data_IF_406205303319
#
_entry.id   IF_406205303319
#
_cell.length_a   1.000
_cell.length_b   1.000
_cell.length_c   1.000
_cell.angle_alpha   90.00
_cell.angle_beta   90.00
_cell.angle_gamma   90.00
#
_symmetry.space_group_name_H-M   'P 1'
#
loop_
_entity.id
_entity.type
_entity.pdbx_description
1 polymer ?
#
# COMPACT_ATOMS: atom_id res chain seq x y z
N UNK A 1 -8.28 -9.54 -12.44
CA UNK A 1 -9.39 -8.76 -12.32
C UNK A 1 -10.24 -8.20 -11.05
N UNK A 2 -9.58 -9.10 -9.82
CA UNK A 2 -10.37 -8.61 -8.55
C UNK A 2 -10.07 -7.57 -8.17
N UNK A 3 -8.53 -7.03 -8.15
CA UNK A 3 -8.08 -5.41 -7.44
C UNK A 3 -8.57 -4.22 -7.56
N UNK A 4 -9.31 -4.08 -8.93
CA UNK A 4 -9.62 -2.62 -9.06
C UNK A 4 -10.56 -1.95 -8.15
N UNK A 5 -11.35 -2.92 -7.79
CA UNK A 5 -13.02 -2.21 -6.45
C UNK A 5 -12.35 -1.32 -5.34
N UNK A 6 -11.34 -1.80 -4.80
CA UNK A 6 -11.08 -1.35 -3.65
C UNK A 6 -10.51 0.33 -3.80
N UNK A 7 -9.80 0.67 -4.75
CA UNK A 7 -9.61 2.29 -4.93
C UNK A 7 -11.29 3.05 -5.10
N UNK A 8 -12.20 2.20 -5.11
CA UNK A 8 -13.22 3.05 -5.25
C UNK A 8 -14.16 3.06 -4.43
N UNK A 9 -13.98 2.57 -3.02
CA UNK A 9 -14.98 2.74 -2.11
C UNK A 9 -14.26 3.27 -0.46
N UNK A 10 -13.05 4.00 -0.77
CA UNK A 10 -12.80 4.91 0.44
C UNK A 10 -13.70 5.83 0.77
N UNK A 11 -13.82 6.02 2.28
CA UNK A 11 -14.84 7.02 2.27
C UNK A 11 -14.39 8.27 2.28
N UNK A 12 -14.97 9.11 1.48
CA UNK A 12 -14.25 10.22 1.22
C UNK A 12 -13.85 11.59 2.32
N UNK A 13 -13.03 11.54 3.09
CA UNK A 13 -12.36 12.40 3.94
C UNK A 13 -12.51 13.80 3.59
N UNK A 14 -12.07 14.61 4.20
CA UNK A 14 -12.44 16.36 3.74
C UNK A 14 -10.98 16.68 3.25
N UNK A 15 -11.09 16.88 1.60
CA UNK A 15 -9.85 17.24 0.62
C UNK A 15 -9.37 18.31 1.50
N UNK A 16 -8.40 17.81 2.11
CA UNK A 16 -7.41 18.74 2.50
C UNK A 16 -6.14 18.74 1.08
N UNK A 17 -6.73 19.79 0.17
CA UNK A 17 -6.16 19.85 -1.10
C UNK A 17 -4.37 20.46 -0.42
N UNK A 18 -3.48 19.79 -1.05
CA UNK A 18 -2.03 20.40 -0.13
C UNK A 18 -2.07 22.02 -0.99
N UNK A 19 -1.22 22.64 -0.56
CA UNK A 19 -1.06 24.09 -0.83
C UNK A 19 -0.15 23.66 -2.09
N UNK A 20 -0.53 23.88 -3.71
CA UNK A 20 -0.10 24.22 -4.58
C UNK A 20 1.15 24.64 -5.58
N UNK A 21 1.91 24.87 -4.17
CA UNK A 21 3.63 25.32 -4.77
C UNK A 21 4.85 24.57 -4.03
N UNK A 22 4.72 22.90 -4.05
CA UNK A 22 5.41 22.27 -3.30
C UNK A 22 5.26 21.00 -4.85
N UNK A 23 4.66 20.73 -5.32
CA UNK A 23 4.32 19.28 -6.26
C UNK A 23 5.34 19.45 -7.50
N UNK A 24 6.23 18.25 -7.74
CA UNK A 24 6.80 18.30 -8.39
C UNK A 24 6.21 17.89 -10.00
N UNK A 25 6.82 18.85 -10.67
CA UNK A 25 6.27 19.16 -12.53
C UNK A 25 7.05 17.46 -12.46
N UNK A 26 6.36 16.36 -12.73
CA UNK A 26 7.18 15.15 -13.64
C UNK A 26 7.48 15.30 -15.18
N UNK A 27 6.27 16.31 -15.56
CA UNK A 27 6.11 16.60 -16.93
C UNK A 27 7.25 17.66 -17.78
N UNK A 28 8.04 18.39 -17.10
CA UNK A 28 9.37 19.05 -17.46
C UNK A 28 10.68 18.46 -16.78
N UNK A 29 11.29 19.02 -17.81
CA UNK A 29 12.69 18.00 -17.66
C UNK A 29 13.16 19.20 -16.97
N UNK A 30 14.09 18.40 -15.60
CA UNK A 30 14.52 19.07 -14.66
C UNK A 30 16.20 18.68 -14.60
N UNK A 31 16.82 19.86 -14.48
CA UNK A 31 18.63 19.95 -14.90
C UNK A 31 19.64 18.02 -14.00
N UNK A 32 18.56 17.11 -13.38
CA UNK A 32 19.00 16.68 -12.79
C UNK A 32 18.25 15.07 -13.82
N UNK A 33 17.30 15.26 -14.23
CA UNK A 33 16.70 14.52 -15.19
C UNK A 33 17.67 14.03 -16.48
N UNK A 34 17.94 12.20 -16.98
CA UNK A 34 18.46 11.42 -17.51
C UNK A 34 17.75 10.48 -18.12
N UNK A 35 16.59 10.39 -17.42
CA UNK A 35 16.17 9.11 -18.32
C UNK A 35 13.78 10.08 -18.51
N UNK A 36 13.60 9.32 -19.24
CA UNK A 36 12.35 9.71 -19.44
C UNK A 36 11.33 8.08 -19.65
N UNK A 37 10.57 8.25 -18.32
CA UNK A 37 9.50 7.21 -18.16
C UNK A 37 7.86 7.83 -19.21
N UNK A 38 7.55 7.03 -19.76
CA UNK A 38 6.15 6.98 -20.93
C UNK A 38 5.23 6.49 -19.77
N UNK A 39 4.03 6.75 -19.16
CA UNK A 39 3.27 6.07 -18.33
C UNK A 39 1.73 6.43 -18.89
N UNK A 40 1.07 6.21 -19.51
CA UNK A 40 -0.44 5.90 -19.92
C UNK A 40 -0.11 7.09 -21.24
N UNK A 41 0.95 7.27 -21.64
CA UNK A 41 1.27 8.49 -23.23
C UNK A 41 1.69 9.80 -22.35
N UNK A 42 1.79 9.69 -20.58
CA UNK A 42 2.58 10.80 -20.60
C UNK A 42 4.11 10.68 -19.80
N UNK A 43 4.33 11.39 -20.67
CA UNK A 43 6.16 11.84 -19.83
C UNK A 43 6.41 12.09 -18.84
N UNK A 44 7.47 11.00 -17.82
CA UNK A 44 7.57 11.90 -16.86
C UNK A 44 9.45 11.34 -16.78
N UNK A 45 10.12 13.09 -16.34
CA UNK A 45 11.48 13.11 -16.45
C UNK A 45 11.86 12.80 -15.12
N UNK A 46 12.97 12.26 -14.77
CA UNK A 46 13.33 11.07 -13.73
C UNK A 46 14.92 10.89 -14.56
N UNK A 47 15.42 11.16 -12.63
CA UNK A 47 17.02 10.90 -12.10
C UNK A 47 16.79 9.43 -12.29
N UNK A 48 17.59 8.25 -13.15
CA UNK A 48 17.92 6.99 -13.32
C UNK A 48 19.08 6.23 -12.23
N UNK A 49 19.48 6.89 -12.00
CA UNK A 49 20.12 6.38 -10.41
C UNK A 49 19.48 6.55 -8.93
N UNK A 50 18.63 7.89 -8.89
CA UNK A 50 18.06 7.67 -7.60
C UNK A 50 16.94 6.41 -7.56
N UNK A 51 15.84 6.54 -9.26
CA UNK A 51 15.43 5.21 -8.87
C UNK A 51 15.75 4.17 -9.35
N UNK A 52 16.68 3.68 -9.49
CA UNK A 52 17.64 2.19 -9.54
C UNK A 52 18.05 1.85 -7.86
N UNK A 53 18.18 3.19 -6.91
CA UNK A 53 18.45 2.95 -5.68
C UNK A 53 17.27 2.40 -4.84
N UNK A 54 16.39 3.11 -5.41
CA UNK A 54 15.54 2.90 -4.32
C UNK A 54 14.23 1.93 -4.97
N UNK A 55 14.11 1.39 -6.23
CA UNK A 55 13.20 0.41 -6.79
C UNK A 55 14.27 -0.56 -7.19
N UNK A 56 13.81 -1.92 -7.05
CA UNK A 56 14.68 -2.78 -7.63
C UNK A 56 13.81 -2.87 -9.27
N UNK A 57 12.79 -2.82 -9.16
CA UNK A 57 12.02 -3.08 -10.93
C UNK A 57 12.64 -1.70 -11.21
N UNK A 58 12.88 -0.56 -10.98
CA UNK A 58 13.44 0.64 -12.07
C UNK A 58 15.11 0.03 -12.29
N UNK A 59 15.95 -0.49 -11.15
CA UNK A 59 17.48 -0.83 -11.16
C UNK A 59 17.19 -1.67 -12.50
N UNK A 60 16.30 -2.82 -12.27
CA UNK A 60 16.25 -3.97 -13.58
C UNK A 60 16.16 -3.63 -14.73
N UNK A 61 14.98 -2.33 -14.89
CA UNK A 61 14.55 -2.06 -15.89
C UNK A 61 15.65 -1.31 -16.51
N UNK A 62 16.27 0.01 -16.08
CA UNK A 62 17.48 0.59 -16.69
C UNK A 62 18.86 -0.38 -16.98
N UNK A 63 19.25 -1.52 -16.28
CA UNK A 63 20.51 -2.14 -16.22
C UNK A 63 19.85 -3.35 -18.08
N UNK A 64 18.77 -3.19 -17.98
CA UNK A 64 18.02 -4.35 -19.10
C UNK A 64 18.43 -3.26 -20.33
N UNK A 65 19.08 -2.06 -20.78
CA UNK A 65 18.80 -1.55 -22.11
C UNK A 65 19.94 -0.10 -22.40
N UNK A 66 20.24 0.41 -23.34
CA UNK A 66 21.17 1.43 -23.44
C UNK A 66 20.44 2.20 -23.52
N UNK A 67 19.03 2.51 -23.25
CA UNK A 67 17.70 3.19 -23.81
C UNK A 67 17.76 4.53 -22.86
N UNK A 68 17.04 5.74 -23.77
CA UNK A 68 16.94 6.81 -22.23
C UNK A 68 15.32 7.05 -22.41
N UNK A 69 14.47 6.40 -23.16
CA UNK A 69 12.89 6.47 -23.16
C UNK A 69 12.51 4.85 -22.28
N UNK A 70 11.58 4.77 -21.29
CA UNK A 70 11.07 3.57 -21.21
C UNK A 70 9.23 3.73 -21.09
N UNK A 71 8.30 2.62 -21.94
CA UNK A 71 7.20 2.75 -21.51
C UNK A 71 6.75 1.99 -20.57
N UNK A 72 6.27 2.68 -19.27
CA UNK A 72 5.11 2.01 -18.26
C UNK A 72 4.10 1.31 -18.56
N UNK A 73 3.46 0.45 -18.90
CA UNK A 73 2.43 -0.22 -19.18
C UNK A 73 1.07 -0.16 -18.16
N UNK A 74 0.23 -0.28 -18.09
CA UNK A 74 -1.03 -0.78 -16.98
C UNK A 74 -1.07 0.06 -15.57
N UNK A 75 -1.20 0.99 -15.92
CA UNK A 75 -0.82 2.56 -14.52
C UNK A 75 -1.43 3.75 -15.46
N UNK A 76 -2.09 4.12 -14.05
CA UNK A 76 -2.77 5.65 -14.50
C UNK A 76 -1.72 6.82 -14.20
N UNK A 77 -1.40 7.50 -14.84
CA UNK A 77 -0.29 8.52 -14.74
C UNK A 77 -0.39 9.09 -13.49
N UNK A 78 -2.05 9.65 -13.27
CA UNK A 78 -1.74 10.57 -11.81
C UNK A 78 -1.76 9.79 -10.84
N UNK A 79 -2.18 8.65 -10.77
CA UNK A 79 -1.62 7.25 -9.74
C UNK A 79 -0.13 7.28 -9.90
N UNK A 80 0.90 7.20 -10.78
CA UNK A 80 2.34 6.95 -10.79
C UNK A 80 2.50 8.08 -10.48
N UNK A 81 2.21 9.39 -10.99
CA UNK A 81 2.83 10.99 -10.49
C UNK A 81 2.71 10.97 -8.75
N UNK A 82 1.41 10.28 -8.10
CA UNK A 82 1.09 10.73 -6.70
C UNK A 82 2.05 9.57 -5.62
N UNK A 83 2.34 8.65 -6.30
CA UNK A 83 3.58 7.54 -5.68
C UNK A 83 4.94 7.98 -5.86
N UNK A 84 5.49 8.84 -6.69
CA UNK A 84 6.34 9.33 -7.44
C UNK A 84 6.49 10.49 -6.33
N UNK A 85 5.75 11.04 -6.13
CA UNK A 85 5.74 12.57 -5.25
C UNK A 85 6.21 12.07 -3.71
N UNK A 86 5.40 10.85 -3.14
CA UNK A 86 5.64 10.31 -1.97
C UNK A 86 7.15 9.56 -1.89
N UNK A 87 7.50 9.06 -3.07
CA UNK A 87 9.19 8.81 -3.22
C UNK A 87 9.87 9.94 -2.72
N UNK A 88 9.43 10.81 -2.96
CA UNK A 88 10.34 12.43 -2.95
C UNK A 88 9.93 13.15 -1.99
N UNK A 89 9.74 12.19 -0.76
CA UNK A 89 9.30 12.52 0.38
C UNK A 89 7.89 13.50 1.15
N UNK A 90 6.95 13.39 -0.04
CA UNK A 90 5.61 14.21 0.31
C UNK A 90 4.89 13.16 0.69
N UNK A 91 3.73 13.82 1.48
CA UNK A 91 2.95 13.26 2.50
C UNK A 91 2.07 12.08 2.13
N UNK A 92 2.32 11.39 2.98
CA UNK A 92 1.04 10.09 2.50
C UNK A 92 -0.13 10.58 3.38
N UNK A 93 -1.33 10.54 2.99
CA UNK A 93 -2.64 10.69 3.58
C UNK A 93 -3.61 9.81 3.33
N UNK A 94 -4.55 9.75 4.19
CA UNK A 94 -5.92 8.30 4.08
C UNK A 94 -5.83 8.12 2.63
N UNK A 95 -6.56 8.83 1.53
CA UNK A 95 -7.18 8.72 0.40
C UNK A 95 -5.76 8.34 -0.90
N UNK A 96 -4.62 8.52 -0.50
CA UNK A 96 -3.58 8.39 -1.19
C UNK A 96 -2.96 7.28 -1.10
N UNK A 97 -3.15 6.69 0.33
CA UNK A 97 -2.40 5.71 1.00
C UNK A 97 -2.47 4.25 0.40
N UNK A 98 -3.55 3.66 -0.51
CA UNK A 98 -3.64 2.49 -0.66
C UNK A 98 -2.81 2.33 -2.22
N UNK A 99 -3.44 3.34 -3.01
CA UNK A 99 -2.82 3.50 -4.01
C UNK A 99 -1.22 3.26 -4.34
N UNK A 100 -0.57 4.28 -3.36
CA UNK A 100 0.71 4.41 -3.48
C UNK A 100 0.75 3.04 -2.46
N UNK A 101 0.70 2.42 -1.68
CA UNK A 101 1.45 0.88 -1.41
C UNK A 101 1.22 -0.01 -2.74
N UNK A 102 0.11 -0.49 -3.51
CA UNK A 102 -0.22 -0.69 -4.25
C UNK A 102 1.13 -0.76 -5.50
N UNK A 103 1.24 0.74 -6.09
CA UNK A 103 2.67 0.85 -6.52
C UNK A 103 3.79 0.74 -6.14
N UNK A 104 4.12 0.85 -5.08
CA UNK A 104 5.67 0.64 -4.37
C UNK A 104 5.74 -0.59 -4.51
N UNK A 105 4.56 -1.60 -4.11
CA UNK A 105 4.90 -2.77 -3.96
C UNK A 105 5.14 -3.55 -5.13
N UNK A 106 4.24 -3.26 -6.18
CA UNK A 106 4.91 -3.31 -7.34
C UNK A 106 5.91 -3.03 -8.33
N UNK A 107 6.51 -2.17 -7.70
CA UNK A 107 7.96 -1.14 -8.18
C UNK A 107 8.88 -1.21 -7.63
N UNK A 108 8.91 -2.88 -5.77
CA UNK A 108 9.49 -2.78 -5.60
C UNK A 108 10.32 -1.90 -4.78
N UNK A 109 9.41 -1.09 -4.42
CA UNK A 109 9.94 0.07 -3.56
C UNK A 109 9.95 0.57 -2.07
N UNK A 110 10.52 -0.70 -1.29
CA UNK A 110 10.59 -0.85 -0.11
C UNK A 110 10.18 0.05 0.64
N UNK A 111 11.30 1.42 1.04
CA UNK A 111 11.14 2.73 2.00
C UNK A 111 10.07 2.87 1.87
N UNK A 112 8.93 3.14 0.62
CA UNK A 112 7.67 3.96 0.61
C UNK A 112 6.45 2.56 0.82
N UNK A 113 6.83 1.11 1.14
CA UNK A 113 6.09 0.35 1.60
C UNK A 113 6.15 0.17 3.30
N UNK A 114 7.39 0.45 3.41
CA UNK A 114 7.57 0.84 4.96
C UNK A 114 6.74 2.17 5.18
N UNK A 115 7.00 3.13 4.59
CA UNK A 115 6.41 4.59 5.10
C UNK A 115 4.65 4.40 5.33
N UNK A 116 4.24 3.51 4.69
CA UNK A 116 2.57 2.90 4.40
C UNK A 116 2.42 2.21 5.47
N UNK A 117 3.34 1.41 5.93
CA UNK A 117 3.12 0.44 6.85
C UNK A 117 3.22 1.22 8.39
N UNK A 118 4.05 1.99 8.69
CA UNK A 118 4.13 2.76 9.57
C UNK A 118 2.95 4.39 9.36
N UNK A 119 2.16 4.85 8.54
CA UNK A 119 1.15 5.41 8.68
C UNK A 119 -0.09 5.47 9.11
N UNK A 120 -0.36 3.22 8.50
CA UNK A 120 -1.36 2.25 9.33
C UNK A 120 -1.49 2.21 10.41
N UNK A 121 -0.02 2.11 11.18
CA UNK A 121 0.20 2.14 12.54
C UNK A 121 -0.25 3.15 13.24
N UNK A 122 0.02 4.45 13.10
CA UNK A 122 -0.30 5.45 13.51
C UNK A 122 -1.76 5.82 13.39
N UNK A 123 -2.60 5.50 12.34
CA UNK A 123 -3.65 5.67 12.29
C UNK A 123 -4.94 4.82 11.89
N UNK A 124 -4.73 3.53 12.58
CA UNK A 124 -4.72 2.28 12.68
C UNK A 124 -6.80 2.49 13.29
N UNK A 125 -6.57 3.33 13.40
CA UNK A 125 -8.74 3.51 14.67
C UNK A 125 -9.35 4.02 12.75
N UNK A 126 -8.62 5.18 12.51
CA UNK A 126 -8.83 5.24 10.89
C UNK A 126 -9.70 4.29 10.13
N UNK A 127 -8.92 3.28 10.27
CA UNK A 127 -9.36 1.82 9.06
C UNK A 127 -9.99 0.87 9.92
N UNK A 128 -10.71 0.42 9.42
CA UNK A 128 -11.71 -0.71 9.65
C UNK A 128 -10.26 -2.06 9.82
N UNK A 129 -10.44 -2.84 10.81
CA UNK A 129 -9.67 -3.69 11.23
C UNK A 129 -9.48 -4.92 10.06
N UNK A 130 -10.52 -5.09 8.95
CA UNK A 130 -10.40 -6.21 8.35
C UNK A 130 -9.54 -5.52 6.91
N UNK A 131 -9.91 -4.13 6.69
CA UNK A 131 -8.88 -3.34 6.21
C UNK A 131 -7.02 -3.39 5.86
N UNK A 132 -7.19 -3.16 7.21
CA UNK A 132 -5.85 -3.36 7.73
C UNK A 132 -5.13 -4.63 7.28
N UNK A 133 -5.43 -6.00 8.12
CA UNK A 133 -5.53 -7.03 8.43
C UNK A 133 -4.79 -7.59 6.55
N UNK A 134 -6.58 -6.94 5.55
CA UNK A 134 -6.13 -7.07 4.05
C UNK A 134 -4.75 -6.66 3.47
N UNK A 135 -4.58 -5.35 3.83
CA UNK A 135 -3.34 -4.83 3.38
C UNK A 135 -2.10 -5.84 3.85
N UNK A 136 -1.86 -6.08 5.05
CA UNK A 136 -1.26 -6.43 6.07
C UNK A 136 -1.06 -8.18 5.23
N UNK A 137 -1.78 -8.94 5.12
CA UNK A 137 -2.03 -10.16 4.07
C UNK A 137 -0.98 -9.75 2.82
N UNK A 138 -1.87 -9.07 2.00
CA UNK A 138 -1.59 -8.74 0.83
C UNK A 138 -0.03 -8.36 0.30
N UNK A 139 -0.11 -6.68 1.10
CA UNK A 139 1.82 -6.87 0.59
C UNK A 139 2.49 -6.90 1.91
N UNK A 140 2.47 -8.29 2.97
CA UNK A 140 3.21 -8.77 3.63
C UNK A 140 4.04 -7.57 5.00
N UNK A 141 2.72 -6.86 5.20
CA UNK A 141 3.20 -5.80 6.08
C UNK A 141 3.34 -6.55 7.89
N UNK A 142 4.33 -7.09 8.30
CA UNK A 142 4.74 -7.82 8.97
C UNK A 142 4.10 -7.48 10.51
N UNK A 143 4.79 -6.10 10.75
CA UNK A 143 4.05 -5.45 12.22
C UNK A 143 2.98 -4.96 12.09
N UNK A 144 2.59 -4.34 11.13
CA UNK A 144 1.02 -4.40 10.95
C UNK A 144 0.07 -4.94 11.13
N UNK A 145 0.66 -6.65 10.29
CA UNK A 145 -0.03 -7.62 11.03
C UNK A 145 0.35 -8.39 12.32
N UNK A 146 1.10 -8.07 13.04
CA UNK A 146 1.11 -8.61 14.51
C UNK A 146 0.31 -7.75 15.03
N UNK A 147 0.48 -6.05 15.15
CA UNK A 147 -0.51 -5.02 15.75
C UNK A 147 -2.13 -5.79 15.57
N UNK A 148 -2.23 -5.71 14.50
CA UNK A 148 -3.98 -6.40 13.94
C UNK A 148 -4.63 -7.78 14.89
N UNK A 149 -3.61 -8.38 14.34
CA UNK A 149 -3.60 -9.61 14.92
C UNK A 149 -3.84 -9.54 16.42
N UNK A 150 -2.92 -8.88 17.32
CA UNK A 150 -3.44 -8.76 18.61
C UNK A 150 -4.56 -8.12 18.91
N UNK A 151 -5.14 -6.83 18.06
CA UNK A 151 -6.06 -6.23 18.07
C UNK A 151 -7.69 -6.81 18.15
N UNK A 152 -7.26 -8.11 17.10
CA UNK A 152 -7.96 -9.18 16.61
C UNK A 152 -8.31 -10.13 18.30
N UNK A 153 -7.21 -10.58 18.73
CA UNK A 153 -6.84 -11.15 20.10
C UNK A 153 -7.68 -10.51 21.63
N UNK A 154 -8.13 -9.57 20.95
CA UNK A 154 -8.59 -8.54 22.55
C UNK A 154 -9.96 -9.43 23.01
N UNK A 155 -10.66 -9.03 23.81
CA UNK A 155 -11.67 -9.40 24.54
C UNK A 155 -13.17 -9.84 23.92
N UNK A 156 -12.96 -9.16 22.64
CA UNK A 156 -14.36 -9.70 21.98
C UNK A 156 -13.81 -10.23 20.27
N UNK A 157 -12.89 -11.13 20.51
CA UNK A 157 -12.40 -11.94 19.28
C UNK A 157 -13.23 -12.71 18.67
N UNK A 158 -13.96 -13.21 19.27
CA UNK A 158 -15.46 -14.00 18.74
C UNK A 158 -15.87 -13.26 17.49
N UNK A 159 -16.47 -11.72 18.06
CA UNK A 159 -17.46 -10.65 17.60
C UNK A 159 -16.11 -10.41 16.13
N UNK A 160 -15.37 -9.85 16.39
CA UNK A 160 -14.52 -9.44 15.46
C UNK A 160 -14.25 -10.35 13.96
N UNK A 161 -13.86 -11.53 14.57
CA UNK A 161 -13.77 -12.75 13.51
C UNK A 161 -15.18 -13.22 13.02
N UNK A 162 -16.69 -13.25 13.46
CA UNK A 162 -17.63 -12.98 13.07
C UNK A 162 -17.46 -11.75 11.41
N UNK A 163 -17.61 -10.64 12.49
CA UNK A 163 -17.32 -9.50 11.65
C UNK A 163 -16.65 -9.52 10.36
N UNK A 164 -15.46 -10.01 10.30
CA UNK A 164 -14.36 -10.51 9.20
C UNK A 164 -14.62 -11.12 8.39
N UNK A 165 -15.74 -12.10 9.08
CA UNK A 165 -15.89 -13.40 7.90
C UNK A 165 -17.06 -12.93 7.33
N UNK A 166 -18.21 -12.12 7.65
CA UNK A 166 -19.29 -11.60 7.17
C UNK A 166 -18.58 -10.14 5.78
N UNK A 167 -17.32 -9.81 5.97
CA UNK A 167 -17.65 -8.38 5.69
C UNK A 167 -16.71 -9.05 4.10
N UNK A 168 -16.78 -7.74 3.35
CA UNK A 168 -15.79 -7.94 1.95
C UNK A 168 -14.58 -8.75 1.73
N UNK A 169 -13.72 -8.44 2.89
CA UNK A 169 -12.15 -8.61 3.34
C UNK A 169 -12.17 -10.03 3.09
N UNK A 170 -13.29 -11.09 3.51
CA UNK A 170 -13.21 -12.88 3.75
C UNK A 170 -12.42 -13.38 2.41
N UNK A 171 -12.80 -13.24 1.17
CA UNK A 171 -12.97 -13.72 0.04
C UNK A 171 -11.12 -13.31 -0.25
N UNK A 172 -10.69 -12.29 -0.29
CA UNK A 172 -9.76 -12.11 -0.47
C UNK A 172 -7.96 -12.20 0.44
N UNK A 173 -8.57 -12.92 1.59
CA UNK A 173 -7.18 -13.32 2.48
C UNK A 173 -6.85 -14.65 1.57
N UNK A 174 -5.15 -14.44 1.97
CA UNK A 174 -4.66 -15.68 2.05
C UNK A 174 -5.37 -17.10 2.72
N UNK A 175 -5.29 -18.16 2.42
CA UNK A 175 -5.58 -18.99 3.34
C UNK A 175 -4.68 -19.29 4.35
N UNK A 176 -2.96 -18.89 4.52
CA UNK A 176 -2.64 -18.68 5.62
C UNK A 176 -3.33 -17.93 6.52
N UNK A 177 -3.77 -17.12 6.31
CA UNK A 177 -3.84 -15.72 6.60
C UNK A 177 -5.17 -16.35 7.77
N UNK A 178 -6.28 -17.19 6.75
CA UNK A 178 -7.49 -17.52 7.59
C UNK A 178 -7.07 -18.78 8.31
N UNK A 179 -6.28 -19.42 8.30
CA UNK A 179 -5.40 -20.13 8.95
C UNK A 179 -5.50 -19.71 10.69
N UNK A 180 -4.79 -18.59 10.47
CA UNK A 180 -4.47 -17.82 11.45
C UNK A 180 -5.56 -17.25 12.33
N UNK A 181 -6.66 -17.21 11.92
CA UNK A 181 -7.66 -16.09 12.28
C UNK A 181 -8.37 -17.85 13.24
N UNK A 182 -8.52 -18.97 12.22
CA UNK A 182 -9.07 -19.51 13.05
C UNK A 182 -8.34 -20.44 14.15
N UNK A 183 -6.97 -20.22 14.39
CA UNK A 183 -6.78 -20.16 15.78
C UNK A 183 -6.18 -19.54 16.47
N UNK A 184 -6.65 -18.40 16.54
CA UNK A 184 -7.13 -17.01 17.14
C UNK A 184 -8.44 -17.38 18.11
N UNK A 185 -9.32 -18.11 16.74
CA UNK A 185 -10.52 -18.38 17.63
C UNK A 185 -10.56 -19.28 18.26
N UNK A 186 -9.74 -20.84 18.15
CA UNK A 186 -9.75 -21.65 18.80
C UNK A 186 -9.05 -21.38 20.51
N UNK A 187 -8.09 -20.09 20.35
CA UNK A 187 -6.70 -20.00 21.23
C UNK A 187 -8.22 -19.17 22.50
N UNK A 188 -8.94 -18.54 21.76
CA UNK A 188 -10.04 -17.96 22.71
C UNK A 188 -11.26 -18.64 23.40
N UNK A 189 -11.36 -20.15 22.74
CA UNK A 189 -12.31 -20.70 23.02
C UNK A 189 -11.49 -21.55 24.13
N UNK A 190 -10.58 -22.11 24.40
CA UNK A 190 -9.93 -22.84 25.28
C UNK A 190 -9.21 -21.78 26.55
N UNK A 191 -9.13 -20.48 26.59
CA UNK A 191 -9.00 -19.71 27.23
C UNK A 191 -10.67 -19.13 28.21
N UNK A 192 -11.62 -19.52 27.62
CA UNK A 192 -12.92 -19.28 28.18
C UNK A 192 -13.09 -20.87 28.93
N UNK A 193 -12.44 -21.48 28.57
CA UNK A 193 -13.04 -23.07 29.40
C UNK A 193 -11.83 -23.59 30.52
N UNK A 194 -11.17 -22.46 30.42
CA UNK A 194 -10.32 -22.16 31.53
C UNK A 194 -10.38 -21.49 32.30
N UNK A 195 -11.46 -20.58 32.21
CA UNK A 195 -11.58 -19.95 33.32
C UNK A 195 -13.14 -19.85 33.76
N UNK A 196 -13.54 -21.07 33.62
CA UNK A 196 -14.83 -21.66 33.98
C UNK A 196 -14.60 -22.50 35.05
#
# INVERSE_FOLDING_TARGET
IRHCKYVSRCPSSPRISPPSSLVMNWHVVNPSSNCCLVVAGKRFYVERNYLSTQSTYFEALFNSSGKEEFEIKGIDSEMFATMMNVLHRFEIIGTNMFPVLDLSHKFGIKSVVDDCEQFLLRVGNIFPLGSRLFAADLYRLEQLKEVCMHELKSSDCIAALADLRNSEFWAMFSDNMKDQFFDALMDDSTNLLQRL
#
